data_IF_402811285350
#
_entry.id   IF_402811285350
#
_cell.length_a   1.000
_cell.length_b   1.000
_cell.length_c   1.000
_cell.angle_alpha   90.00
_cell.angle_beta   90.00
_cell.angle_gamma   90.00
#
_symmetry.space_group_name_H-M   'P 1'
#
loop_
_entity.id
_entity.type
_entity.pdbx_description
1 polymer ?
#
# COMPACT_ATOMS: atom_id res chain seq x y z
N UNK A 1 4.30 -6.24 -18.69
CA UNK A 1 5.53 -6.65 -17.44
C UNK A 1 6.05 -7.59 -18.19
N UNK A 2 7.81 -7.55 -18.41
CA UNK A 2 8.12 -8.73 -18.78
C UNK A 2 7.70 -10.54 -18.15
N UNK A 3 7.40 -11.43 -19.02
CA UNK A 3 7.02 -12.70 -18.75
C UNK A 3 8.08 -13.16 -17.63
N UNK A 4 9.27 -12.65 -17.84
CA UNK A 4 10.83 -13.38 -16.77
C UNK A 4 10.73 -12.46 -15.35
N UNK A 5 10.04 -11.60 -15.01
CA UNK A 5 10.10 -10.54 -13.88
C UNK A 5 8.76 -11.33 -13.14
N UNK A 6 7.59 -12.01 -13.78
CA UNK A 6 6.56 -12.60 -13.06
C UNK A 6 7.55 -13.85 -12.83
N UNK A 7 8.02 -14.46 -13.46
CA UNK A 7 8.87 -16.19 -13.87
C UNK A 7 9.34 -16.02 -12.01
N UNK A 8 10.35 -15.09 -12.19
CA UNK A 8 11.21 -14.58 -10.92
C UNK A 8 10.87 -14.69 -9.98
N UNK A 9 9.29 -13.59 -10.27
CA UNK A 9 8.54 -13.44 -8.62
C UNK A 9 7.79 -14.80 -8.46
N UNK A 10 7.11 -15.20 -9.11
CA UNK A 10 6.48 -17.30 -8.31
C UNK A 10 7.79 -17.85 -7.75
N UNK A 11 9.04 -17.85 -8.12
CA UNK A 11 9.75 -18.39 -7.83
C UNK A 11 10.36 -18.30 -6.62
N UNK A 12 10.02 -16.94 -5.95
CA UNK A 12 10.41 -16.08 -5.19
C UNK A 12 9.90 -17.03 -3.63
N UNK A 13 11.57 -17.49 -2.68
CA UNK A 13 10.55 -17.67 -1.40
C UNK A 13 10.30 -16.69 -0.26
N UNK A 14 8.67 -16.21 -0.09
CA UNK A 14 8.40 -15.15 0.64
C UNK A 14 7.97 -15.71 2.40
N UNK A 15 8.92 -15.21 3.53
CA UNK A 15 8.45 -16.12 4.79
C UNK A 15 8.77 -14.30 5.77
N UNK A 16 8.65 -13.11 5.02
CA UNK A 16 9.05 -12.12 6.06
C UNK A 16 8.47 -11.22 4.77
N UNK A 17 7.99 -10.03 5.41
CA UNK A 17 7.26 -9.26 4.83
C UNK A 17 8.45 -8.66 3.50
N UNK A 18 9.87 -8.20 3.76
CA UNK A 18 10.99 -7.51 3.87
C UNK A 18 11.39 -8.53 2.67
N UNK A 19 10.77 -9.03 1.84
CA UNK A 19 11.20 -10.61 0.89
C UNK A 19 10.86 -10.47 -0.29
N UNK A 20 9.46 -9.22 -0.19
CA UNK A 20 9.05 -8.77 -1.12
C UNK A 20 9.77 -7.61 -1.80
N UNK A 21 9.93 -7.70 -3.17
CA UNK A 21 10.96 -6.53 -3.89
C UNK A 21 10.25 -5.52 -3.98
N UNK A 22 10.38 -4.12 -3.69
CA UNK A 22 9.79 -3.09 -3.79
C UNK A 22 8.89 -2.69 -5.15
N UNK A 23 8.22 -2.14 -5.26
CA UNK A 23 7.29 -2.08 -6.39
C UNK A 23 6.84 -3.35 -7.05
N UNK A 24 6.75 -4.28 -6.46
CA UNK A 24 6.18 -5.35 -6.74
C UNK A 24 4.60 -5.40 -7.32
N UNK A 25 4.11 -5.56 -7.88
CA UNK A 25 2.21 -5.23 -8.04
C UNK A 25 1.56 -5.89 -7.37
N UNK A 26 0.65 -5.14 -6.49
CA UNK A 26 -0.38 -5.47 -5.88
C UNK A 26 -1.13 -6.96 -6.39
N UNK A 27 -1.46 -7.12 -7.40
CA UNK A 27 -2.03 -7.70 -8.09
C UNK A 27 -1.24 -9.45 -7.67
N UNK A 28 0.25 -9.32 -8.13
CA UNK A 28 1.03 -10.26 -7.32
C UNK A 28 1.14 -11.03 -6.17
N UNK A 29 1.28 -10.02 -5.47
CA UNK A 29 1.16 -10.03 -3.99
C UNK A 29 0.15 -10.99 -3.82
N UNK A 30 -1.38 -10.65 -4.16
CA UNK A 30 -3.20 -11.10 -4.24
C UNK A 30 -2.95 -12.77 -4.66
N UNK A 31 -2.05 -12.71 -6.16
CA UNK A 31 -2.38 -14.05 -6.60
C UNK A 31 -1.27 -15.32 -5.46
N UNK A 32 -0.13 -14.67 -5.46
CA UNK A 32 0.42 -15.41 -4.67
C UNK A 32 0.03 -15.66 -3.17
N UNK A 33 -0.54 -14.89 -2.48
CA UNK A 33 -1.40 -14.96 -0.83
C UNK A 33 -2.24 -15.90 -1.26
N UNK A 34 -2.75 -16.30 -2.16
CA UNK A 34 -4.39 -17.02 -2.58
C UNK A 34 -3.44 -18.23 -2.83
N UNK A 35 -2.61 -18.51 -3.49
CA UNK A 35 -2.29 -20.19 -3.73
C UNK A 35 -1.45 -20.44 -2.57
N UNK A 36 -1.05 -19.80 -1.71
CA UNK A 36 -0.48 -20.33 -0.22
C UNK A 36 -2.10 -20.45 0.33
N UNK A 37 -2.76 -19.60 0.65
CA UNK A 37 -3.79 -19.77 1.31
C UNK A 37 -4.69 -20.94 0.80
N UNK A 38 -4.76 -21.73 -0.56
CA UNK A 38 -5.20 -22.32 -1.10
C UNK A 38 -4.62 -23.56 -0.49
N UNK A 39 -3.56 -23.61 -0.48
CA UNK A 39 -2.46 -25.45 0.18
C UNK A 39 -2.91 -25.15 1.58
N UNK A 40 -3.02 -24.51 1.97
CA UNK A 40 -3.76 -24.08 3.93
C UNK A 40 -5.01 -25.13 3.70
N UNK A 41 -5.63 -24.29 3.10
CA UNK A 41 -6.95 -25.16 3.12
C UNK A 41 -7.56 -26.09 3.12
N UNK A 42 -6.62 -26.50 1.89
CA UNK A 42 -6.52 -27.86 1.64
C UNK A 42 -5.74 -29.20 2.41
N UNK A 43 -5.29 -28.55 3.48
CA UNK A 43 -5.16 -29.30 5.05
C UNK A 43 -6.22 -29.85 5.59
N UNK A 44 -7.84 -29.15 5.39
CA UNK A 44 -8.65 -29.54 5.94
C UNK A 44 -9.48 -30.66 5.52
N UNK A 45 -9.09 -31.03 4.10
CA UNK A 45 -9.52 -31.88 3.18
C UNK A 45 -9.05 -33.37 3.62
N UNK A 46 -10.44 -34.41 3.80
CA UNK A 46 -10.02 -35.72 4.12
C UNK A 46 -8.75 -36.30 3.52
N UNK A 47 -8.09 -37.18 4.35
CA UNK A 47 -6.74 -37.97 3.42
C UNK A 47 -6.80 -38.71 2.15
N UNK A 48 -8.37 -39.24 1.86
CA UNK A 48 -8.72 -40.14 1.26
C UNK A 48 -9.86 -39.16 0.02
N UNK A 49 -9.74 -37.64 0.30
CA UNK A 49 -10.34 -36.95 -1.26
C UNK A 49 -10.11 -37.50 -2.50
N UNK A 50 -11.12 -37.84 -2.98
CA UNK A 50 -10.86 -37.99 -4.46
C UNK A 50 -9.91 -36.69 -5.84
N UNK A 51 -9.80 -35.10 -5.10
CA UNK A 51 -8.88 -34.34 -5.29
C UNK A 51 -7.86 -34.38 -5.19
N UNK A 52 -6.68 -34.89 -5.80
CA UNK A 52 -5.39 -34.29 -5.82
C UNK A 52 -4.77 -33.21 -5.61
N UNK A 53 -5.08 -32.64 -4.42
CA UNK A 53 -5.13 -31.01 -4.09
C UNK A 53 -2.99 -31.05 -3.29
N UNK A 54 -2.81 -30.23 -3.43
CA UNK A 54 -1.18 -29.87 -2.84
C UNK A 54 -1.88 -29.17 -1.59
N UNK A 55 -1.08 -29.85 -0.61
CA UNK A 55 -1.35 -29.34 0.86
C UNK A 55 -0.24 -28.60 1.68
N UNK A 56 -0.66 -27.84 2.55
CA UNK A 56 0.46 -26.66 3.06
C UNK A 56 1.03 -26.97 3.85
N UNK A 57 2.02 -26.54 4.09
CA UNK A 57 3.07 -26.45 4.86
C UNK A 57 3.16 -25.49 6.02
N UNK A 58 4.58 -25.61 6.68
CA UNK A 58 4.76 -24.60 7.46
C UNK A 58 5.11 -23.20 6.85
N UNK A 59 5.84 -23.50 5.71
CA UNK A 59 6.18 -22.27 4.92
C UNK A 59 5.24 -21.58 3.94
N UNK A 60 4.22 -22.38 3.80
CA UNK A 60 2.49 -21.73 3.49
C UNK A 60 2.08 -20.81 4.21
N UNK A 61 2.21 -21.49 5.60
CA UNK A 61 1.68 -20.06 6.68
C UNK A 61 2.17 -19.42 7.08
N UNK A 62 3.66 -19.22 6.74
CA UNK A 62 4.94 -18.17 6.97
C UNK A 62 4.27 -17.25 5.69
N UNK A 63 3.91 -17.36 4.40
CA UNK A 63 3.96 -16.56 3.29
C UNK A 63 3.12 -15.99 3.24
N UNK A 64 1.95 -16.53 4.11
CA UNK A 64 0.33 -15.78 4.10
C UNK A 64 0.41 -14.87 4.70
N UNK A 65 1.16 -14.93 6.40
CA UNK A 65 1.45 -13.55 7.18
C UNK A 65 2.09 -12.89 6.72
N UNK A 66 3.51 -13.28 6.07
CA UNK A 66 4.54 -12.13 4.77
C UNK A 66 3.55 -11.23 4.12
N UNK A 67 3.15 -12.16 3.30
CA UNK A 67 2.44 -11.48 2.12
C UNK A 67 1.34 -10.41 3.05
N UNK A 68 0.27 -10.91 3.31
CA UNK A 68 -0.84 -9.79 4.15
C UNK A 68 -0.04 -8.97 4.75
N UNK A 69 0.91 -8.91 5.52
CA UNK A 69 1.76 -7.70 6.15
C UNK A 69 2.51 -6.96 4.61
N UNK A 70 3.05 -7.38 4.10
CA UNK A 70 3.44 -6.54 2.94
C UNK A 70 2.22 -5.54 2.07
N UNK A 71 1.09 -6.81 1.74
CA UNK A 71 0.05 -6.11 0.69
C UNK A 71 -0.65 -4.73 2.09
N UNK A 72 -0.85 -5.32 3.12
CA UNK A 72 -1.30 -4.31 4.25
C UNK A 72 -0.29 -2.74 4.05
N UNK A 73 1.73 -2.66 4.36
CA UNK A 73 2.19 -1.76 3.84
C UNK A 73 1.99 -0.82 2.70
N UNK A 74 1.70 -1.92 1.53
CA UNK A 74 1.76 -0.86 0.22
C UNK A 74 0.59 -0.39 0.52
N UNK A 75 -0.48 -0.57 0.89
CA UNK A 75 -1.71 0.03 1.35
C UNK A 75 -1.84 1.31 2.01
N UNK A 76 -1.12 0.80 3.23
CA UNK A 76 -1.10 2.16 3.95
C UNK A 76 0.15 2.93 3.22
N UNK A 77 0.92 2.98 2.51
CA UNK A 77 2.17 4.12 2.01
C UNK A 77 1.72 4.84 1.33
N UNK A 78 0.35 4.19 0.41
CA UNK A 78 -0.61 5.18 -0.83
C UNK A 78 -1.54 6.19 -0.13
N UNK A 79 -1.58 5.76 1.31
CA UNK A 79 -2.45 6.43 2.13
C UNK A 79 -2.71 7.38 1.90
N UNK A 80 -2.00 8.47 2.29
CA UNK A 80 -1.89 10.08 2.38
C UNK A 80 -1.95 10.51 1.19
N UNK A 81 -1.53 10.06 0.38
CA UNK A 81 -0.96 10.80 -1.69
C UNK A 81 -2.81 10.37 -2.21
N UNK A 82 -3.43 9.23 -1.48
CA UNK A 82 -4.72 8.96 -2.25
C UNK A 82 -5.59 10.06 -1.76
N UNK A 83 -5.30 10.44 -0.26
CA UNK A 83 -6.60 11.37 0.58
C UNK A 83 -6.11 13.20 -0.45
N UNK A 84 -4.62 13.17 -0.14
CA UNK A 84 -4.59 14.54 -1.65
C UNK A 84 -4.99 14.43 -2.57
N UNK A 85 -5.13 13.16 -3.48
CA UNK A 85 -6.10 13.18 -4.72
C UNK A 85 -7.24 13.22 -4.59
N UNK A 86 -7.89 12.58 -3.99
CA UNK A 86 -9.21 13.08 -3.79
C UNK A 86 -9.88 14.58 -3.06
N UNK A 87 -9.02 15.61 -2.14
CA UNK A 87 -9.53 16.98 -2.30
C UNK A 87 -8.98 17.47 -3.22
N UNK A 88 -7.59 17.18 -4.10
CA UNK A 88 -7.56 18.19 -5.37
C UNK A 88 -8.48 17.76 -6.53
N UNK A 89 -9.18 16.54 -6.38
CA UNK A 89 -10.47 16.21 -7.44
C UNK A 89 -11.63 16.93 -6.85
N UNK A 90 -11.69 17.92 -6.39
CA UNK A 90 -12.71 18.19 -5.57
C UNK A 90 -13.80 17.59 -4.56
N UNK A 91 -13.35 16.89 -3.68
CA UNK A 91 -13.71 15.70 -2.40
C UNK A 91 -13.64 16.82 -1.73
N UNK A 92 -14.55 16.96 -0.24
CA UNK A 92 -14.77 17.62 1.06
C UNK A 92 -13.71 16.63 1.79
N UNK A 93 -13.57 17.00 2.93
CA UNK A 93 -12.91 16.67 4.28
C UNK A 93 -13.86 15.10 4.38
N UNK A 94 -15.41 15.51 4.30
CA UNK A 94 -16.26 14.78 4.80
C UNK A 94 -16.74 13.15 4.18
N UNK A 95 -16.53 13.34 3.14
CA UNK A 95 -16.22 12.92 1.87
C UNK A 95 -15.20 11.69 2.16
N UNK A 96 -13.92 12.13 2.21
CA UNK A 96 -12.79 11.41 2.33
C UNK A 96 -12.61 10.65 4.08
N UNK A 97 -13.20 10.82 4.78
CA UNK A 97 -13.31 10.61 6.30
C UNK A 97 -14.74 9.55 5.89
N UNK A 98 -15.72 10.06 5.66
CA UNK A 98 -16.78 8.73 5.38
C UNK A 98 -15.55 7.46 4.45
N UNK A 99 -15.58 7.63 3.36
CA UNK A 99 -14.78 6.80 2.87
C UNK A 99 -13.49 6.10 3.29
N UNK A 100 -13.24 6.66 4.42
CA UNK A 100 -11.96 6.09 4.97
C UNK A 100 -12.71 5.36 6.73
N UNK A 101 -13.71 5.21 6.76
CA UNK A 101 -13.94 5.33 7.80
C UNK A 101 -13.79 5.86 9.16
N UNK A 102 -13.30 7.10 9.54
CA UNK A 102 -12.44 7.68 10.64
C UNK A 102 -13.16 9.34 10.26
N UNK A 103 -12.91 9.97 11.48
CA UNK A 103 -12.90 11.24 11.46
C UNK A 103 -11.95 12.72 11.03
N UNK A 104 -12.86 13.06 10.61
CA UNK A 104 -12.06 14.10 9.15
C UNK A 104 -10.66 14.30 9.85
N UNK A 105 -10.32 14.80 11.12
CA UNK A 105 -9.11 15.10 11.92
C UNK A 105 -8.12 13.82 11.75
N UNK A 106 -8.57 12.38 11.92
CA UNK A 106 -7.70 11.63 11.56
C UNK A 106 -7.07 11.70 10.20
N UNK A 107 -8.38 11.55 9.61
CA UNK A 107 -7.88 11.80 8.08
C UNK A 107 -7.07 13.22 7.53
N UNK A 108 -7.08 14.69 8.40
CA UNK A 108 -5.87 15.17 8.10
C UNK A 108 -4.30 14.78 8.75
N UNK A 109 -4.58 14.13 9.62
CA UNK A 109 -3.14 13.67 10.11
C UNK A 109 -2.53 13.07 9.29
N UNK A 110 -3.38 11.97 8.82
CA UNK A 110 -3.05 11.03 7.75
C UNK A 110 -2.03 11.70 6.38
N UNK A 111 -2.99 12.83 6.13
CA UNK A 111 -1.93 13.58 5.11
C UNK A 111 -1.35 14.57 5.14
N UNK A 112 -1.23 15.26 6.85
CA UNK A 112 0.19 15.74 7.23
C UNK A 112 1.09 14.67 7.63
N UNK A 113 0.98 13.45 8.32
CA UNK A 113 2.09 12.46 7.71
C UNK A 113 2.64 12.32 7.08
N UNK A 114 2.03 11.50 5.57
CA UNK A 114 2.59 11.59 4.46
C UNK A 114 3.38 12.90 4.16
N UNK A 115 2.60 14.10 3.88
CA UNK A 115 3.47 15.19 3.42
C UNK A 115 4.99 15.57 4.37
N UNK A 116 4.84 15.28 5.43
CA UNK A 116 6.21 14.97 6.15
C UNK A 116 7.28 14.33 5.30
N UNK A 117 6.89 13.17 5.42
CA UNK A 117 7.70 11.73 4.45
C UNK A 117 8.06 12.29 3.15
N UNK A 118 7.58 12.90 2.46
CA UNK A 118 7.63 13.24 1.11
C UNK A 118 8.57 14.76 1.10
N UNK A 119 8.57 15.23 2.00
CA UNK A 119 9.60 16.63 2.68
C UNK A 119 10.48 15.96 2.79
N UNK A 120 11.00 15.10 3.93
CA UNK A 120 11.95 14.03 4.07
C UNK A 120 12.60 13.93 2.84
N UNK A 121 12.04 12.71 2.41
CA UNK A 121 12.25 12.12 0.91
C UNK A 121 13.36 13.19 -0.18
N UNK A 122 12.34 14.09 -0.30
CA UNK A 122 13.09 15.65 -1.38
C UNK A 122 14.14 16.02 -0.45
N UNK A 123 14.23 16.43 0.41
CA UNK A 123 15.27 16.66 1.19
C UNK A 123 17.00 15.89 1.16
N UNK A 124 15.85 14.60 1.42
CA UNK A 124 17.44 13.75 1.46
C UNK A 124 17.95 13.14 0.23
N UNK A 125 17.03 13.44 -1.43
CA UNK A 125 17.56 13.28 -2.61
C UNK A 125 18.89 14.10 -2.68
N UNK A 126 17.85 15.67 -2.44
CA UNK A 126 19.09 16.69 -2.48
C UNK A 126 20.26 16.86 -1.93
N UNK A 127 20.17 16.02 -1.14
CA UNK A 127 22.01 16.07 -0.26
C UNK A 127 22.29 14.99 -0.53
N UNK A 128 21.90 13.96 -0.94
CA UNK A 128 22.55 13.14 -1.89
C UNK A 128 23.01 13.40 -3.32
N UNK A 129 22.98 14.69 -3.92
CA UNK A 129 23.30 15.20 -5.10
C UNK A 129 22.07 14.20 -6.44
N UNK A 130 21.15 13.54 -6.00
CA UNK A 130 19.92 12.81 -6.81
C UNK A 130 18.98 13.43 -6.97
N UNK A 131 18.08 12.84 -8.08
CA UNK A 131 17.01 13.55 -8.83
C UNK A 131 16.25 13.88 -7.73
N UNK A 132 15.27 14.84 -7.26
CA UNK A 132 14.48 14.75 -6.01
C UNK A 132 13.56 14.05 -6.21
N UNK A 133 13.56 13.24 -4.97
CA UNK A 133 12.20 12.29 -5.00
C UNK A 133 11.07 13.01 -3.79
N UNK A 134 10.17 12.82 -3.94
CA UNK A 134 9.20 13.58 -2.72
C UNK A 134 8.57 15.02 -3.52
N UNK A 135 8.34 15.39 -2.52
CA UNK A 135 7.92 17.11 -2.36
C UNK A 135 8.30 18.20 -2.14
N UNK A 136 8.52 19.24 -2.80
CA UNK A 136 9.31 20.58 -2.75
C UNK A 136 8.53 21.10 -2.12
N UNK A 137 9.37 22.22 -1.90
CA UNK A 137 9.07 23.24 -0.39
C UNK A 137 7.53 23.51 -0.88
N UNK A 138 7.53 24.08 -1.96
CA UNK A 138 5.92 24.65 -2.06
C UNK A 138 4.92 23.40 -2.72
N UNK A 139 5.02 22.79 -3.04
CA UNK A 139 4.37 21.55 -2.95
C UNK A 139 4.48 20.91 -1.74
N UNK A 140 5.19 20.42 -0.83
CA UNK A 140 5.14 21.03 0.68
C UNK A 140 3.49 21.62 1.83
N UNK A 141 3.86 22.81 1.40
CA UNK A 141 2.78 24.31 1.75
C UNK A 141 2.01 24.13 1.17
N UNK A 142 1.84 23.49 -0.03
CA UNK A 142 0.02 23.41 -0.92
C UNK A 142 -0.34 22.30 -0.19
N UNK A 143 -0.03 20.95 0.08
CA UNK A 143 -0.63 19.90 0.88
C UNK A 143 -1.07 20.46 2.36
N UNK A 144 -0.14 21.32 2.50
CA UNK A 144 -0.38 21.53 4.03
C UNK A 144 -1.77 22.46 4.50
N UNK A 145 -1.77 23.13 3.05
CA UNK A 145 -2.99 24.36 3.09
C UNK A 145 -4.31 23.44 3.09
N UNK A 146 -4.26 22.50 2.41
CA UNK A 146 -5.76 21.32 2.75
C UNK A 146 -6.40 21.04 3.65
N UNK A 147 -4.86 20.99 4.54
CA UNK A 147 -5.55 20.48 6.06
C UNK A 147 -6.48 21.34 6.54
N UNK A 148 -6.46 22.72 6.03
CA UNK A 148 -6.83 24.12 6.54
C UNK A 148 -8.55 24.38 6.27
N UNK A 149 -8.79 23.33 5.02
CA UNK A 149 -10.20 23.91 4.37
C UNK A 149 -10.67 22.85 5.64
N UNK A 150 -12.31 23.66 5.60
CA UNK A 150 -13.59 23.04 6.34
C UNK A 150 -14.03 21.94 5.72
N UNK A 151 -14.83 20.68 6.68
CA UNK A 151 -15.01 19.58 6.29
C UNK A 151 -15.87 19.71 4.83
N UNK A 152 -16.72 20.63 4.76
CA UNK A 152 -17.67 20.82 3.69
C UNK A 152 -17.14 21.48 2.53
N UNK A 153 -15.70 22.14 2.74
CA UNK A 153 -15.32 22.91 1.28
C UNK A 153 -14.46 22.16 1.16
N UNK A 154 -14.37 22.10 -0.44
CA UNK A 154 -13.89 21.97 -1.39
C UNK A 154 -12.45 22.49 -2.05
N UNK A 155 -11.45 21.94 -1.98
CA UNK A 155 -9.95 22.57 -2.74
C UNK A 155 -10.75 23.13 -3.94
N UNK A 156 -9.94 24.49 -3.84
CA UNK A 156 -10.50 25.15 -5.56
C UNK A 156 -9.80 24.01 -6.90
N UNK A 157 -10.26 24.49 -7.53
CA UNK A 157 -9.76 23.70 -9.02
C UNK A 157 -8.53 24.77 -9.48
N UNK A 158 -7.99 24.13 -9.99
CA UNK A 158 -6.72 24.94 -10.26
C UNK A 158 -6.55 24.36 -12.06
#
# INVERSE_FOLDING_TARGET
MSTDAYKHWQDLEVCRPGDVPPATPLMWLAEKHQGHADRLTNRLLAVDSPHEAERGTSDDALAVLALREAIRREMEYGRGAHVRDALQLGATWAEVAAALDIASDEARALLRAWAEIQRHLYTASEERGEQPLGLSAEQYAAVLALTELADDEPAAER
#
